data_IF_276680451443
#
_entry.id   IF_276680451443
#
_cell.length_a   1.000
_cell.length_b   1.000
_cell.length_c   1.000
_cell.angle_alpha   90.00
_cell.angle_beta   90.00
_cell.angle_gamma   90.00
#
_symmetry.space_group_name_H-M   'P 1'
#
loop_
_entity.id
_entity.type
_entity.pdbx_description
1 polymer ?
#
# COMPACT_ATOMS: atom_id res chain seq x y z
N UNK A 1 36.88 9.92 -22.25
CA UNK A 1 36.77 8.91 -21.08
C UNK A 1 35.52 8.07 -21.70
N UNK A 2 35.75 7.09 -21.20
CA UNK A 2 34.89 5.52 -21.58
C UNK A 2 33.66 5.94 -21.26
N UNK A 3 32.25 6.11 -21.95
CA UNK A 3 31.16 6.07 -21.57
C UNK A 3 30.63 5.26 -21.16
N UNK A 4 30.57 5.09 -19.57
CA UNK A 4 30.69 4.07 -18.23
C UNK A 4 28.81 3.97 -18.26
N UNK A 5 29.03 2.81 -18.86
CA UNK A 5 26.98 2.64 -18.45
C UNK A 5 26.32 2.52 -17.27
N UNK A 6 25.08 2.68 -17.18
CA UNK A 6 24.46 3.07 -16.00
C UNK A 6 23.48 1.87 -15.64
N UNK A 7 23.95 2.18 -14.42
CA UNK A 7 22.67 0.55 -13.70
C UNK A 7 22.02 1.31 -12.92
N UNK A 8 20.69 1.55 -13.04
CA UNK A 8 19.85 2.32 -12.04
C UNK A 8 19.42 0.53 -10.57
N UNK A 9 19.32 0.91 -9.35
CA UNK A 9 19.38 0.39 -8.25
C UNK A 9 18.07 0.15 -7.46
N UNK A 10 17.38 -0.45 -7.79
CA UNK A 10 15.82 -1.16 -7.28
C UNK A 10 15.86 -1.92 -5.97
N UNK A 11 15.41 -1.16 -5.01
CA UNK A 11 15.54 -2.04 -4.02
C UNK A 11 14.11 -1.53 -2.55
N UNK A 12 14.40 -2.72 -1.73
CA UNK A 12 13.49 -2.27 -0.75
C UNK A 12 13.63 -0.92 0.22
N UNK A 13 13.32 0.50 -0.13
CA UNK A 13 14.36 1.46 0.98
C UNK A 13 13.46 1.74 2.33
N UNK A 14 12.71 0.73 2.63
CA UNK A 14 12.44 0.77 3.99
C UNK A 14 11.93 -1.03 4.46
N UNK A 15 12.70 -0.78 6.04
CA UNK A 15 12.32 -2.13 6.23
C UNK A 15 11.20 -2.25 6.34
N UNK A 16 9.80 -3.44 6.60
CA UNK A 16 8.94 -3.64 6.76
C UNK A 16 8.88 -4.05 8.28
N UNK A 17 8.11 -3.87 9.59
CA UNK A 17 8.03 -3.40 10.93
C UNK A 17 8.03 -4.69 11.29
N UNK A 18 6.96 -5.63 10.37
CA UNK A 18 6.95 -7.44 10.61
C UNK A 18 7.99 -8.26 10.28
N UNK A 19 9.75 -7.32 9.71
CA UNK A 19 10.71 -8.26 9.61
C UNK A 19 11.83 -7.64 10.45
N UNK A 20 11.61 -6.57 10.50
CA UNK A 20 12.36 -5.46 11.08
C UNK A 20 13.67 -6.19 12.29
N UNK A 21 13.01 -7.08 13.15
CA UNK A 21 13.49 -7.82 13.57
C UNK A 21 14.85 -8.84 13.62
N UNK A 22 14.47 -9.36 12.45
CA UNK A 22 15.08 -10.13 11.55
C UNK A 22 16.63 -9.70 11.16
N UNK A 23 16.66 -8.17 10.74
CA UNK A 23 17.86 -7.51 10.40
C UNK A 23 18.86 -7.35 11.65
N UNK A 24 19.92 -7.43 11.81
CA UNK A 24 20.71 -7.08 13.02
C UNK A 24 20.70 -5.01 12.85
N UNK A 25 20.48 -4.66 11.77
CA UNK A 25 20.59 -3.21 11.60
C UNK A 25 19.32 -2.20 11.89
N UNK A 26 17.61 -2.96 11.98
CA UNK A 26 17.16 -2.85 11.66
C UNK A 26 16.13 -2.28 10.45
N UNK A 27 15.86 -0.57 10.99
CA UNK A 27 15.53 -0.16 9.78
C UNK A 27 16.20 0.45 9.13
N UNK A 28 17.69 0.78 9.53
CA UNK A 28 18.99 0.69 8.63
C UNK A 28 19.37 -0.17 7.54
N UNK A 29 18.93 -1.37 7.34
CA UNK A 29 19.54 -2.15 7.30
C UNK A 29 19.64 -2.36 5.44
N UNK A 30 18.71 -1.68 4.84
CA UNK A 30 18.49 -1.49 3.53
C UNK A 30 19.44 -0.60 3.09
N UNK A 31 19.56 0.64 4.25
CA UNK A 31 20.69 1.93 3.89
C UNK A 31 22.31 1.21 3.86
N UNK A 32 22.50 0.52 5.00
CA UNK A 32 23.83 -0.48 5.09
C UNK A 32 24.03 -1.10 3.57
N UNK A 33 23.00 -2.22 3.58
CA UNK A 33 23.09 -2.97 1.92
C UNK A 33 23.42 -2.13 0.41
N UNK A 34 22.62 -0.77 0.68
CA UNK A 34 23.01 0.21 -0.59
C UNK A 34 24.66 0.34 -0.45
N UNK A 35 24.54 0.88 0.47
CA UNK A 35 26.10 1.85 0.60
C UNK A 35 26.88 0.78 0.40
N UNK A 36 27.16 -0.18 1.56
CA UNK A 36 28.56 -1.12 1.68
C UNK A 36 28.39 -2.77 1.03
N UNK A 37 27.70 -2.51 -0.14
CA UNK A 37 27.35 -3.86 -0.62
C UNK A 37 26.75 -3.58 -2.43
N UNK A 38 25.66 -3.37 -2.72
CA UNK A 38 25.35 -2.72 -3.67
C UNK A 38 25.39 -1.77 -4.58
N UNK A 39 26.31 -0.36 -4.20
CA UNK A 39 27.05 0.60 -4.83
C UNK A 39 28.23 -0.11 -5.33
N UNK A 40 29.19 -0.12 -4.53
CA UNK A 40 30.13 -0.45 -4.44
C UNK A 40 30.56 -1.99 -5.34
N UNK A 41 29.70 -2.94 -5.69
CA UNK A 41 29.48 -4.08 -6.25
C UNK A 41 29.12 -3.46 -7.81
N UNK A 42 28.33 -2.69 -7.87
CA UNK A 42 28.06 -1.89 -9.35
C UNK A 42 29.13 -1.17 -10.06
N UNK A 43 29.90 -0.42 -9.31
CA UNK A 43 30.83 0.73 -9.30
C UNK A 43 32.21 -0.65 -9.81
N UNK A 44 32.77 -1.31 -9.35
CA UNK A 44 33.11 -2.72 -9.51
C UNK A 44 33.02 -3.26 -10.97
N UNK A 45 32.00 -3.40 -11.27
CA UNK A 45 31.24 -4.33 -12.28
C UNK A 45 31.66 -3.12 -13.24
N UNK A 46 32.05 -1.90 -13.59
CA UNK A 46 32.49 -1.01 -14.46
C UNK A 46 31.46 0.00 -15.11
N UNK A 47 29.93 0.27 -14.15
CA UNK A 47 28.75 0.47 -14.42
C UNK A 47 28.88 2.06 -13.36
N UNK A 48 27.80 2.65 -13.34
CA UNK A 48 27.48 4.13 -12.96
C UNK A 48 26.09 3.94 -11.89
N UNK A 49 26.68 3.38 -10.85
CA UNK A 49 25.09 3.59 -9.93
C UNK A 49 24.61 4.44 -10.34
N UNK A 50 23.10 4.05 -9.75
CA UNK A 50 22.47 5.13 -9.74
C UNK A 50 21.13 4.77 -8.79
N UNK A 51 21.18 5.20 -7.27
CA UNK A 51 20.39 4.39 -5.97
C UNK A 51 18.92 5.29 -6.26
N UNK A 52 18.23 4.32 -5.44
CA UNK A 52 16.82 4.38 -5.62
C UNK A 52 17.09 6.04 -5.15
N UNK A 53 15.47 6.96 -5.25
CA UNK A 53 15.21 8.11 -4.93
C UNK A 53 14.31 7.97 -3.54
N UNK A 54 14.66 8.67 -2.23
CA UNK A 54 13.84 8.68 -1.09
C UNK A 54 13.47 10.02 -0.60
N UNK A 55 12.10 10.39 -1.32
CA UNK A 55 11.57 11.26 -0.90
C UNK A 55 10.16 11.89 -1.90
N UNK A 56 8.60 11.93 -1.39
CA UNK A 56 7.93 12.18 -2.16
C UNK A 56 6.67 11.61 -3.04
N UNK A 57 5.44 11.52 -3.37
CA UNK A 57 4.62 10.35 -3.38
C UNK A 57 4.41 10.43 -4.80
N UNK A 58 4.40 11.30 -5.47
CA UNK A 58 4.07 11.78 -7.25
C UNK A 58 4.88 11.76 -7.83
N UNK A 59 5.83 12.76 -7.44
CA UNK A 59 7.12 13.25 -7.90
C UNK A 59 8.16 12.05 -8.27
N UNK A 60 8.17 10.85 -7.45
CA UNK A 60 8.93 9.90 -7.43
C UNK A 60 9.00 9.00 -8.93
N UNK A 61 7.31 8.29 -8.81
CA UNK A 61 7.15 7.52 -10.12
C UNK A 61 7.63 7.95 -11.42
N UNK A 62 7.28 9.29 -11.75
CA UNK A 62 7.96 9.83 -12.95
C UNK A 62 9.26 9.06 -13.45
N UNK A 63 10.43 10.05 -12.77
CA UNK A 63 11.54 9.64 -12.20
C UNK A 63 11.87 8.41 -12.68
N UNK A 64 11.53 7.09 -11.56
CA UNK A 64 11.73 5.97 -11.63
C UNK A 64 11.06 5.39 -12.79
N UNK A 65 10.28 5.86 -12.98
CA UNK A 65 10.07 4.95 -14.65
C UNK A 65 10.80 5.33 -15.66
N UNK A 66 11.38 6.45 -15.69
CA UNK A 66 12.37 7.21 -16.72
C UNK A 66 13.58 5.99 -16.55
N UNK A 67 14.37 6.27 -15.37
CA UNK A 67 15.32 5.17 -14.66
C UNK A 67 15.02 3.69 -15.50
N UNK A 68 14.13 3.29 -15.10
CA UNK A 68 13.48 1.75 -15.43
C UNK A 68 13.25 1.95 -17.27
N UNK A 69 13.36 3.35 -17.97
CA UNK A 69 13.40 3.01 -19.20
C UNK A 69 14.50 3.20 -19.59
N UNK A 70 15.70 4.42 -19.49
CA UNK A 70 16.96 4.76 -20.06
C UNK A 70 17.83 4.37 -19.39
N UNK A 71 17.83 3.69 -18.55
CA UNK A 71 19.21 2.72 -18.07
C UNK A 71 19.88 1.50 -19.06
N UNK A 72 20.97 1.50 -18.74
CA UNK A 72 21.32 -0.13 -19.34
C UNK A 72 21.49 -0.96 -19.02
N UNK A 73 21.62 -1.36 -17.61
CA UNK A 73 21.14 -1.71 -16.41
C UNK A 73 20.07 -1.54 -15.59
N UNK A 74 19.27 -2.31 -14.97
CA UNK A 74 18.35 -2.68 -13.55
C UNK A 74 19.29 -3.95 -13.00
N UNK A 75 19.93 -3.41 -11.31
CA UNK A 75 20.33 -4.27 -10.22
C UNK A 75 18.70 -4.14 -9.41
N UNK A 76 17.95 -5.42 -9.76
CA UNK A 76 16.67 -5.68 -8.81
C UNK A 76 17.28 -6.67 -7.37
N UNK A 77 17.07 -6.02 -6.40
CA UNK A 77 17.10 -6.25 -4.88
C UNK A 77 15.68 -6.91 -4.13
N UNK A 78 15.22 -8.17 -4.07
CA UNK A 78 13.82 -9.12 -4.11
C UNK A 78 13.73 -9.09 -2.64
N UNK A 79 14.95 -8.64 -1.70
CA UNK A 79 14.62 -9.30 0.00
C UNK A 79 13.25 -8.09 0.15
N UNK A 80 12.97 -8.89 1.21
CA UNK A 80 11.53 -8.54 2.43
C UNK A 80 10.58 -8.94 1.11
N UNK A 81 10.81 -9.02 0.25
CA UNK A 81 9.66 -8.88 -0.76
C UNK A 81 8.65 -7.48 -0.95
N UNK A 82 9.37 -6.56 -1.04
CA UNK A 82 8.52 -5.78 -1.18
C UNK A 82 8.18 -5.36 -2.23
N UNK A 83 6.55 -5.02 -1.85
CA UNK A 83 5.64 -4.55 -3.66
C UNK A 83 6.20 -3.63 -4.31
N UNK A 84 6.64 -2.79 -4.15
CA UNK A 84 6.91 -1.42 -5.01
C UNK A 84 8.40 -2.15 -6.18
N UNK A 85 9.28 -2.59 -5.29
CA UNK A 85 10.25 -3.65 -6.33
C UNK A 85 9.79 -4.42 -7.72
N UNK A 86 8.91 -5.70 -6.88
CA UNK A 86 8.24 -6.19 -7.94
C UNK A 86 7.18 -5.38 -9.06
N UNK A 87 6.98 -4.12 -8.69
CA UNK A 87 6.22 -3.44 -9.62
C UNK A 87 7.13 -2.85 -10.36
N UNK A 88 8.51 -2.62 -10.18
CA UNK A 88 9.72 -1.89 -10.73
C UNK A 88 10.30 -2.98 -11.88
N UNK A 89 10.52 -3.95 -11.15
CA UNK A 89 10.27 -5.25 -12.27
C UNK A 89 9.74 -5.85 -13.15
N UNK A 90 8.46 -5.62 -12.75
CA UNK A 90 7.37 -5.84 -13.64
C UNK A 90 7.53 -4.76 -15.00
N UNK A 91 7.55 -3.53 -14.96
CA UNK A 91 8.11 -2.53 -15.58
C UNK A 91 9.31 -3.09 -16.69
N UNK A 92 10.36 -2.66 -15.57
CA UNK A 92 11.27 -3.30 -16.85
C UNK A 92 11.62 -4.43 -17.82
N UNK A 93 11.08 -5.27 -16.91
CA UNK A 93 10.34 -6.93 -17.74
C UNK A 93 9.68 -6.72 -19.25
N UNK A 94 8.86 -5.39 -18.90
CA UNK A 94 7.67 -5.30 -20.10
C UNK A 94 8.58 -4.82 -21.17
N UNK A 95 9.33 -3.84 -20.59
CA UNK A 95 10.66 -2.87 -21.54
C UNK A 95 11.41 -3.95 -22.23
N UNK A 96 11.57 -5.55 -22.01
CA UNK A 96 12.72 -6.10 -22.48
C UNK A 96 14.29 -5.91 -22.14
N UNK A 97 14.51 -5.22 -21.04
CA UNK A 97 15.77 -4.62 -21.11
C UNK A 97 16.71 -5.17 -19.78
N UNK A 98 18.03 -5.15 -20.09
CA UNK A 98 18.41 -5.86 -18.76
C UNK A 98 18.11 -5.86 -17.67
N UNK A 99 18.33 -7.19 -16.85
CA UNK A 99 18.17 -6.87 -15.33
C UNK A 99 18.82 -7.95 -14.50
N UNK A 100 19.56 -7.58 -13.66
CA UNK A 100 20.22 -8.61 -12.59
C UNK A 100 19.63 -8.60 -11.30
N UNK A 101 19.24 -9.60 -11.04
CA UNK A 101 18.60 -9.98 -9.40
C UNK A 101 18.87 -10.67 -8.43
N UNK A 102 19.16 -9.91 -7.35
CA UNK A 102 19.57 -10.61 -6.01
C UNK A 102 18.58 -10.25 -5.27
N UNK A 103 18.76 -11.00 -3.73
CA UNK A 103 18.02 -11.40 -2.66
C UNK A 103 19.30 -11.41 -1.72
N UNK A 104 18.57 -10.98 -0.42
CA UNK A 104 19.36 -11.41 1.14
C UNK A 104 19.06 -13.03 1.10
N UNK A 105 19.90 -13.88 2.65
CA UNK A 105 19.83 -14.85 2.85
C UNK A 105 18.54 -15.05 3.28
N UNK A 106 18.11 -14.23 3.82
CA UNK A 106 16.66 -14.29 4.83
C UNK A 106 14.91 -14.44 4.07
N UNK A 107 15.67 -14.23 2.89
CA UNK A 107 14.41 -14.05 1.99
C UNK A 107 14.48 -15.47 1.27
N UNK A 108 13.68 -17.02 1.69
CA UNK A 108 13.98 -17.82 1.39
C UNK A 108 12.73 -18.48 -0.01
N UNK A 109 12.02 -17.48 0.13
CA UNK A 109 10.92 -17.92 -1.23
C UNK A 109 10.43 -16.64 -2.12
N UNK A 110 10.86 -16.64 -3.37
CA UNK A 110 10.37 -15.25 -3.72
C UNK A 110 8.92 -15.35 -4.78
N UNK A 111 7.86 -14.95 -4.79
CA UNK A 111 6.76 -15.28 -5.23
C UNK A 111 6.48 -15.81 -6.75
N UNK A 112 7.34 -16.22 -7.40
CA UNK A 112 7.47 -16.51 -9.42
C UNK A 112 8.03 -17.81 -9.03
N UNK A 113 8.06 -18.52 -10.33
CA UNK A 113 8.34 -19.98 -10.12
C UNK A 113 10.29 -19.96 -10.73
N UNK A 114 10.56 -19.36 -9.35
CA UNK A 114 12.22 -19.39 -8.88
C UNK A 114 13.28 -20.48 -9.77
N UNK A 115 12.59 -21.39 -10.14
CA UNK A 115 13.53 -22.23 -10.87
C UNK A 115 14.61 -21.58 -12.33
N UNK A 116 13.60 -20.54 -13.14
CA UNK A 116 13.63 -19.94 -14.35
C UNK A 116 14.74 -18.60 -14.45
N UNK A 117 14.40 -17.61 -13.02
CA UNK A 117 15.09 -16.55 -13.00
C UNK A 117 16.30 -16.97 -11.43
N UNK A 118 17.51 -16.63 -12.32
CA UNK A 118 18.73 -16.41 -11.46
C UNK A 118 19.06 -15.92 -10.70
N UNK A 119 19.26 -15.47 -9.62
CA UNK A 119 19.60 -14.89 -8.15
C UNK A 119 20.98 -14.73 -7.70
N UNK A 120 21.39 -14.16 -7.64
CA UNK A 120 22.40 -14.12 -6.45
C UNK A 120 21.99 -13.73 -5.25
N UNK A 121 22.15 -14.51 -4.34
CA UNK A 121 22.43 -13.93 -2.65
C UNK A 121 23.07 -14.07 -2.12
N UNK A 122 23.18 -12.84 -1.23
CA UNK A 122 24.11 -11.83 -0.90
C UNK A 122 23.73 -11.71 0.90
N UNK A 123 24.91 -12.03 2.01
CA UNK A 123 24.71 -12.42 3.07
C UNK A 123 24.27 -11.31 3.79
N UNK A 124 22.68 -11.25 4.62
CA UNK A 124 22.13 -9.80 5.13
C UNK A 124 23.05 -9.30 6.49
N UNK A 125 24.15 -10.22 6.90
CA UNK A 125 24.64 -9.83 8.28
C UNK A 125 25.85 -8.60 7.89
N UNK A 126 26.09 -8.41 6.60
CA UNK A 126 27.37 -7.30 5.63
C UNK A 126 28.56 -7.25 6.55
N UNK A 127 28.71 -8.76 6.96
CA UNK A 127 30.04 -8.75 8.42
C UNK A 127 31.56 -8.25 7.72
N UNK A 128 32.31 -7.86 8.18
CA UNK A 128 33.16 -6.23 7.22
C UNK A 128 34.36 -7.18 6.65
N UNK A 129 34.66 -8.70 7.26
CA UNK A 129 35.60 -9.40 6.74
C UNK A 129 34.98 -10.41 5.36
N UNK A 130 33.77 -10.64 5.43
CA UNK A 130 32.84 -11.05 3.76
C UNK A 130 32.49 -10.25 3.53
N UNK A 131 32.43 -8.61 3.20
CA UNK A 131 32.00 -7.91 2.78
C UNK A 131 33.11 -7.79 1.11
N UNK A 132 34.41 -7.58 1.14
CA UNK A 132 34.64 -7.45 -0.09
C UNK A 132 35.18 -8.69 -0.39
N UNK A 133 34.81 -9.56 -0.18
CA UNK A 133 34.27 -10.87 -1.03
C UNK A 133 33.20 -10.87 -1.73
N UNK A 134 32.28 -10.64 -0.74
CA UNK A 134 30.91 -10.61 -1.37
C UNK A 134 30.75 -9.84 -2.29
N UNK A 135 31.35 -7.95 -2.34
CA UNK A 135 31.58 -7.31 -3.47
C UNK A 135 31.83 -7.45 -4.62
N UNK A 136 33.09 -8.49 -4.82
CA UNK A 136 33.66 -9.21 -5.85
C UNK A 136 32.66 -10.40 -6.51
N UNK A 137 31.72 -10.91 -5.87
CA UNK A 137 31.34 -11.90 -6.99
C UNK A 137 29.92 -11.47 -6.67
N UNK A 138 29.17 -10.67 -6.26
CA UNK A 138 28.26 -9.80 -6.41
C UNK A 138 28.49 -8.86 -8.06
N UNK A 139 30.28 -8.51 -8.18
CA UNK A 139 30.06 -7.43 -9.37
C UNK A 139 30.28 -8.51 -10.44
N UNK A 140 30.91 -9.77 -10.32
CA UNK A 140 31.08 -10.38 -11.00
C UNK A 140 29.87 -11.43 -11.47
N UNK A 141 28.75 -11.34 -10.95
CA UNK A 141 27.29 -11.44 -10.87
C UNK A 141 27.00 -10.66 -11.57
N UNK A 142 26.89 -9.65 -11.71
CA UNK A 142 26.51 -8.09 -12.05
C UNK A 142 27.04 -8.27 -13.86
N UNK A 143 28.48 -8.22 -14.15
CA UNK A 143 28.78 -8.13 -15.41
C UNK A 143 28.35 -9.60 -15.48
N UNK A 144 28.24 -10.52 -15.73
CA UNK A 144 27.63 -12.05 -16.25
C UNK A 144 26.23 -11.90 -16.61
N UNK A 145 25.25 -11.05 -15.72
CA UNK A 145 24.25 -11.24 -16.05
C UNK A 145 23.41 -9.71 -16.96
N UNK A 146 24.80 -8.55 -17.29
CA UNK A 146 24.64 -7.96 -18.41
C UNK A 146 25.01 -8.51 -19.32
N UNK A 147 26.61 -9.09 -19.36
CA UNK A 147 26.56 -10.02 -21.04
C UNK A 147 25.70 -11.06 -21.35
N UNK A 148 24.85 -11.64 -20.80
CA UNK A 148 24.30 -12.89 -20.75
C UNK A 148 23.20 -12.11 -21.82
N UNK A 149 22.37 -11.07 -21.00
CA UNK A 149 21.50 -10.30 -21.43
C UNK A 149 21.68 -10.10 -23.48
N UNK A 150 22.96 -10.03 -23.51
CA UNK A 150 22.49 -9.18 -25.19
C UNK A 150 21.81 -7.77 -25.43
N UNK A 151 21.23 -6.82 -24.37
CA UNK A 151 20.88 -5.92 -24.49
C UNK A 151 19.43 -6.41 -24.14
N UNK A 152 18.71 -7.65 -23.94
CA UNK A 152 17.23 -7.49 -23.96
C UNK A 152 17.28 -8.91 -22.66
N UNK A 153 15.75 -8.73 -21.78
CA UNK A 153 15.73 -9.51 -20.63
C UNK A 153 15.97 -10.65 -20.96
N UNK A 154 16.40 -11.86 -20.15
CA UNK A 154 16.66 -13.45 -20.62
C UNK A 154 15.32 -14.23 -19.85
N UNK A 155 14.53 -13.44 -19.33
CA UNK A 155 12.98 -13.82 -18.52
C UNK A 155 12.23 -13.96 -20.02
N UNK A 156 12.22 -13.55 -20.68
CA UNK A 156 11.23 -13.60 -21.94
C UNK A 156 11.21 -14.80 -22.70
N UNK A 157 12.27 -15.18 -23.07
CA UNK A 157 12.76 -16.63 -23.46
C UNK A 157 11.51 -17.80 -22.86
N UNK A 158 11.39 -17.14 -21.49
CA UNK A 158 10.95 -18.22 -20.64
C UNK A 158 9.63 -18.16 -20.22
N UNK A 159 9.37 -16.67 -20.39
CA UNK A 159 7.38 -16.64 -20.44
C UNK A 159 6.68 -16.24 -21.59
N UNK A 160 7.31 -16.52 -22.82
CA UNK A 160 7.32 -16.69 -23.87
C UNK A 160 5.89 -15.14 -24.61
N UNK A 161 6.64 -14.54 -23.97
CA UNK A 161 6.27 -12.82 -24.21
C UNK A 161 6.84 -12.60 -25.85
N UNK A 162 6.10 -12.06 -26.43
CA UNK A 162 5.53 -11.82 -27.93
C UNK A 162 5.54 -9.84 -28.96
N UNK A 163 5.23 -9.27 -27.16
CA UNK A 163 5.22 -8.21 -27.66
C UNK A 163 5.53 -7.11 -26.74
N UNK A 164 6.98 -6.45 -26.87
CA UNK A 164 7.31 -5.00 -25.66
C UNK A 164 6.01 -3.82 -25.54
N UNK A 165 6.61 -3.58 -24.26
CA UNK A 165 5.62 -2.57 -24.14
C UNK A 165 6.58 -0.91 -24.97
N UNK A 166 5.94 -0.56 -26.04
CA UNK A 166 6.40 0.53 -26.24
C UNK A 166 5.71 2.00 -25.48
N UNK A 167 6.62 3.23 -25.50
CA UNK A 167 7.17 3.91 -25.10
C UNK A 167 5.64 5.21 -25.15
N UNK A 168 5.25 5.65 -24.54
CA UNK A 168 3.83 6.46 -25.34
C UNK A 168 3.92 7.86 -25.49
N UNK A 169 3.86 7.82 -27.22
CA UNK A 169 4.23 9.17 -27.90
C UNK A 169 3.97 10.30 -27.43
N UNK A 170 2.76 10.09 -26.81
CA UNK A 170 1.52 11.78 -26.60
C UNK A 170 2.13 12.43 -25.74
N UNK A 171 1.34 13.85 -25.91
CA UNK A 171 2.10 14.85 -24.82
C UNK A 171 1.90 14.95 -23.34
N UNK A 172 2.83 14.79 -22.52
CA UNK A 172 1.83 14.02 -20.90
C UNK A 172 1.21 15.75 -20.41
N UNK A 173 0.08 15.58 -20.35
CA UNK A 173 -0.90 16.40 -19.50
C UNK A 173 -2.15 17.70 -20.52
N UNK A 174 -2.84 17.10 -20.76
CA UNK A 174 -4.68 17.58 -20.58
C UNK A 174 -5.43 16.57 -20.42
N UNK A 175 -5.45 15.74 -20.64
CA UNK A 175 -6.63 14.86 -20.67
C UNK A 175 -6.67 14.06 -19.54
N UNK A 176 -4.93 13.25 -19.15
CA UNK A 176 -4.36 12.27 -17.94
C UNK A 176 -4.31 13.40 -17.02
N UNK A 177 -3.70 14.45 -17.12
CA UNK A 177 -4.32 15.60 -15.73
C UNK A 177 -5.61 15.54 -15.01
N UNK A 178 -6.43 15.80 -16.10
CA UNK A 178 -8.00 15.67 -15.35
C UNK A 178 -8.24 14.41 -15.23
N UNK A 179 -8.08 13.19 -15.93
CA UNK A 179 -8.14 12.00 -15.47
C UNK A 179 -7.62 11.77 -13.85
N UNK A 180 -6.08 12.11 -13.97
CA UNK A 180 -5.35 12.09 -12.60
C UNK A 180 -6.43 12.86 -11.62
N UNK A 181 -6.84 14.25 -11.41
CA UNK A 181 -7.82 15.18 -11.18
C UNK A 181 -8.57 14.27 -10.54
N UNK A 182 -9.27 13.62 -11.65
CA UNK A 182 -10.71 12.85 -11.17
C UNK A 182 -10.88 11.64 -10.29
N UNK A 183 -9.47 11.24 -10.54
CA UNK A 183 -8.64 10.03 -9.78
C UNK A 183 -8.84 10.58 -8.48
N UNK A 184 -7.44 11.68 -8.02
CA UNK A 184 -7.89 12.31 -6.48
C UNK A 184 -9.16 12.73 -6.53
N UNK A 185 -10.22 12.96 -6.81
CA UNK A 185 -10.83 13.29 -6.41
C UNK A 185 -12.25 12.37 -5.88
N UNK A 186 -12.08 11.17 -6.47
CA UNK A 186 -12.86 10.06 -6.04
C UNK A 186 -11.96 9.63 -5.16
N UNK A 187 -10.23 9.72 -4.85
CA UNK A 187 -10.21 9.05 -3.90
C UNK A 187 -10.16 9.73 -2.68
N UNK A 188 -10.46 11.57 -2.39
CA UNK A 188 -10.84 12.56 -1.64
C UNK A 188 -12.14 12.34 -1.33
N UNK A 189 -13.18 11.71 -1.98
CA UNK A 189 -14.14 11.56 -1.93
C UNK A 189 -14.74 10.34 -0.75
N UNK A 190 -14.18 9.35 -1.29
CA UNK A 190 -13.89 7.76 -0.42
C UNK A 190 -13.17 8.33 0.92
N UNK A 191 -12.22 9.03 1.59
CA UNK A 191 -11.41 9.23 2.44
C UNK A 191 -12.24 10.29 3.47
N UNK A 192 -13.37 11.07 2.79
CA UNK A 192 -14.55 11.69 3.28
C UNK A 192 -15.54 10.55 3.88
N UNK A 193 -15.66 9.93 2.53
CA UNK A 193 -16.90 8.76 3.67
C UNK A 193 -16.25 8.28 4.69
N UNK A 194 -15.18 7.85 4.38
CA UNK A 194 -14.12 7.02 5.67
C UNK A 194 -14.13 7.87 6.98
N UNK A 195 -14.35 9.21 7.19
CA UNK A 195 -13.74 10.33 8.23
C UNK A 195 -15.76 10.28 8.74
N UNK A 196 -16.68 10.46 7.92
CA UNK A 196 -17.83 10.61 8.49
C UNK A 196 -18.09 9.53 8.99
N UNK A 197 -17.91 8.07 8.95
CA UNK A 197 -18.29 6.42 9.39
C UNK A 197 -17.26 6.88 10.70
N UNK A 198 -15.91 7.04 10.32
CA UNK A 198 -15.15 7.01 11.90
C UNK A 198 -15.75 8.05 12.79
N UNK A 199 -16.00 9.51 12.10
CA UNK A 199 -16.50 10.23 13.42
C UNK A 199 -17.61 9.85 14.05
N UNK A 200 -18.54 9.69 13.37
CA UNK A 200 -19.91 8.89 14.04
C UNK A 200 -19.94 7.76 15.02
N UNK A 201 -18.58 6.78 14.75
CA UNK A 201 -18.34 5.43 15.72
C UNK A 201 -17.75 6.18 16.67
N UNK A 202 -16.73 7.19 16.90
CA UNK A 202 -16.13 7.25 17.81
C UNK A 202 -16.91 8.74 18.78
N UNK A 203 -17.79 9.36 17.99
CA UNK A 203 -18.66 9.72 19.22
C UNK A 203 -19.35 9.05 19.44
N UNK A 204 -20.16 8.28 18.97
CA UNK A 204 -20.40 7.10 19.53
C UNK A 204 -20.00 6.25 21.16
N UNK A 205 -18.38 6.02 20.89
CA UNK A 205 -18.17 5.23 21.73
C UNK A 205 -17.32 6.27 22.86
N UNK A 206 -16.95 7.11 22.45
CA UNK A 206 -16.83 7.87 23.83
C UNK A 206 -17.72 8.48 24.88
N UNK A 207 -18.85 8.69 24.31
CA UNK A 207 -20.20 8.78 24.96
C UNK A 207 -20.49 7.70 25.63
N UNK A 208 -20.54 6.63 24.84
CA UNK A 208 -21.22 5.11 25.65
C UNK A 208 -20.03 4.80 27.13
N UNK A 209 -19.17 5.30 27.26
CA UNK A 209 -18.19 4.69 28.57
C UNK A 209 -18.81 5.87 29.61
N UNK A 210 -19.89 6.44 29.86
CA UNK A 210 -19.81 7.60 30.74
C UNK A 210 -21.31 7.66 31.46
N UNK A 211 -22.21 6.88 31.07
CA UNK A 211 -23.43 6.92 31.77
C UNK A 211 -24.64 5.58 32.33
N UNK A 212 -25.13 5.83 33.09
CA UNK A 212 -26.24 5.18 33.65
C UNK A 212 -27.01 4.77 32.64
N UNK A 213 -27.94 3.40 32.28
CA UNK A 213 -28.69 3.71 31.52
C UNK A 213 -30.27 4.24 32.09
N UNK A 214 -30.86 4.78 31.12
CA UNK A 214 -32.15 5.48 31.42
C UNK A 214 -32.33 6.80 30.35
N UNK A 215 -32.45 7.54 30.89
CA UNK A 215 -32.38 9.19 31.06
C UNK A 215 -31.72 9.49 29.29
N UNK A 216 -30.68 9.08 29.19
CA UNK A 216 -29.79 9.56 27.50
C UNK A 216 -30.58 9.05 26.75
N UNK A 217 -30.93 8.00 26.45
CA UNK A 217 -30.90 7.11 25.70
C UNK A 217 -32.62 7.97 24.82
N UNK A 218 -33.53 8.13 25.71
CA UNK A 218 -34.03 9.41 25.36
C UNK A 218 -33.82 11.08 24.53
N UNK A 219 -33.10 11.19 24.77
CA UNK A 219 -32.45 12.50 24.22
C UNK A 219 -31.60 12.34 22.84
N UNK A 220 -30.75 11.20 22.60
CA UNK A 220 -30.47 11.23 21.53
C UNK A 220 -31.26 10.39 20.40
N UNK A 221 -32.55 9.79 20.93
CA UNK A 221 -33.53 9.48 19.99
C UNK A 221 -34.15 10.10 19.17
N UNK A 222 -34.36 11.77 20.18
CA UNK A 222 -34.88 12.78 20.03
C UNK A 222 -34.39 13.80 19.12
N UNK A 223 -32.80 13.16 19.49
CA UNK A 223 -32.26 14.27 18.33
C UNK A 223 -31.98 13.72 17.00
N UNK A 224 -32.23 12.36 17.19
CA UNK A 224 -31.83 11.82 15.56
C UNK A 224 -33.00 11.99 15.11
N UNK A 225 -34.22 11.64 15.74
CA UNK A 225 -35.49 12.38 14.96
C UNK A 225 -35.73 13.77 13.95
N UNK A 226 -35.01 14.60 14.99
CA UNK A 226 -34.86 15.99 14.59
C UNK A 226 -34.44 16.42 13.38
N UNK A 227 -33.07 15.63 13.55
CA UNK A 227 -32.19 15.87 12.66
C UNK A 227 -32.43 15.20 11.38
N UNK A 228 -33.10 14.19 11.67
CA UNK A 228 -33.89 13.67 10.38
C UNK A 228 -35.30 14.03 9.71
N UNK A 229 -35.62 15.47 10.35
CA UNK A 229 -37.13 16.03 10.03
C UNK A 229 -38.28 14.90 9.97
N UNK A 230 -37.81 13.62 11.39
CA UNK A 230 -38.92 12.68 12.03
C UNK A 230 -39.70 13.84 12.69
N UNK A 231 -40.95 13.94 12.06
CA UNK A 231 -42.20 14.43 13.25
C UNK A 231 -42.96 14.17 14.36
N UNK A 232 -41.97 13.50 15.27
CA UNK A 232 -42.38 12.42 16.22
C UNK A 232 -41.20 12.97 17.53
N UNK A 233 -42.14 12.72 18.64
CA UNK A 233 -42.25 13.50 20.05
C UNK A 233 -41.86 11.76 20.78
N UNK A 234 -40.36 11.37 20.73
CA UNK A 234 -40.21 10.36 21.32
C UNK A 234 -40.46 10.67 23.19
N UNK A 235 -41.32 9.68 23.62
CA UNK A 235 -41.33 10.19 25.51
C UNK A 235 -40.66 9.58 25.84
N UNK A 236 -40.65 8.20 25.77
CA UNK A 236 -39.75 7.11 26.65
C UNK A 236 -38.87 6.57 25.49
N UNK A 237 -38.04 5.76 26.58
CA UNK A 237 -37.00 4.71 25.78
C UNK A 237 -36.54 3.57 26.76
N UNK A 238 -36.98 2.51 26.58
CA UNK A 238 -36.59 1.53 27.43
C UNK A 238 -35.98 0.32 26.95
N UNK A 239 -34.39 0.11 27.03
CA UNK A 239 -33.74 -0.70 26.53
C UNK A 239 -33.41 -1.60 27.41
N UNK A 240 -33.82 -3.24 26.97
CA UNK A 240 -32.83 -4.36 27.45
C UNK A 240 -31.66 -5.27 26.96
N UNK A 241 -31.19 -6.24 26.98
CA UNK A 241 -30.15 -6.72 26.11
C UNK A 241 -30.72 -7.32 25.08
N UNK A 242 -32.50 -7.85 24.82
CA UNK A 242 -33.01 -8.43 23.76
C UNK A 242 -33.98 -7.37 22.96
N UNK A 243 -34.89 -6.51 23.88
CA UNK A 243 -35.95 -5.75 23.32
C UNK A 243 -35.43 -3.96 23.49
N UNK A 244 -35.96 -3.33 22.70
CA UNK A 244 -36.12 -2.08 22.88
C UNK A 244 -37.37 -1.56 22.51
N UNK A 245 -38.05 -1.01 23.51
CA UNK A 245 -39.21 -0.08 23.54
C UNK A 245 -39.39 1.50 23.49
N UNK A 246 -40.04 1.54 22.39
CA UNK A 246 -39.64 3.58 22.43
C UNK A 246 -41.40 3.45 22.44
N UNK A 247 -41.75 4.59 22.96
CA UNK A 247 -42.89 5.36 23.42
C UNK A 247 -42.65 6.60 22.19
N UNK A 248 -43.73 6.80 21.54
CA UNK A 248 -43.63 7.88 20.70
C UNK A 248 -45.14 8.65 20.58
N UNK A 249 -45.20 10.12 20.45
CA UNK A 249 -46.64 10.78 20.01
C UNK A 249 -46.04 11.39 18.27
N UNK A 250 -47.48 10.74 17.89
CA UNK A 250 -47.23 11.15 16.34
C UNK A 250 -46.63 9.51 15.33
N UNK A 251 -47.31 10.20 13.88
CA UNK A 251 -47.28 8.79 13.33
C UNK A 251 -45.72 8.81 12.22
N UNK A 252 -45.46 7.76 12.59
CA UNK A 252 -44.20 7.66 11.79
C UNK A 252 -44.29 6.49 10.26
N UNK A 253 -43.46 7.05 9.42
CA UNK A 253 -43.98 6.48 8.40
C UNK A 253 -42.76 5.08 8.08
N UNK A 254 -43.44 4.10 7.64
CA UNK A 254 -42.22 2.52 6.85
C UNK A 254 -40.98 2.95 6.85
N UNK A 255 -40.49 4.21 6.08
CA UNK A 255 -39.00 4.51 6.00
C UNK A 255 -38.81 5.23 7.47
N UNK A 256 -39.07 5.99 8.24
CA UNK A 256 -38.71 6.72 8.98
C UNK A 256 -38.20 5.47 10.47
N UNK A 257 -39.20 4.75 10.42
CA UNK A 257 -39.14 3.14 11.11
C UNK A 257 -37.96 2.78 11.39
N UNK A 258 -37.66 2.17 9.40
CA UNK A 258 -36.85 1.21 9.58
C UNK A 258 -35.43 2.55 9.80
N UNK A 259 -35.29 3.66 9.41
CA UNK A 259 -33.82 4.43 10.22
C UNK A 259 -33.92 4.40 11.83
N UNK A 260 -35.03 4.44 12.55
CA UNK A 260 -35.14 4.62 13.84
C UNK A 260 -34.70 3.52 14.18
N UNK A 261 -34.96 2.02 13.67
CA UNK A 261 -34.37 0.85 13.92
C UNK A 261 -33.11 0.65 13.73
N UNK A 262 -32.63 0.95 12.25
CA UNK A 262 -31.17 0.65 12.13
C UNK A 262 -30.48 1.61 12.97
N UNK A 263 -30.74 2.67 13.98
CA UNK A 263 -30.23 3.42 14.55
C UNK A 263 -30.22 2.59 16.00
N UNK A 264 -30.82 2.05 16.57
CA UNK A 264 -31.29 1.53 17.66
C UNK A 264 -30.48 0.05 17.21
N UNK A 265 -30.66 -0.83 16.27
CA UNK A 265 -29.53 -1.77 16.74
C UNK A 265 -28.03 -1.19 16.47
N UNK A 266 -27.66 -0.61 15.34
CA UNK A 266 -26.71 0.17 15.46
C UNK A 266 -25.73 0.14 16.73
N UNK A 267 -26.71 1.09 17.32
CA UNK A 267 -25.95 2.05 18.64
C UNK A 267 -26.49 1.12 20.02
N UNK A 268 -27.25 0.27 19.50
CA UNK A 268 -27.77 -0.75 21.26
C UNK A 268 -27.59 -2.12 20.99
N UNK A 269 -27.03 -2.56 19.98
CA UNK A 269 -27.24 -3.65 19.71
C UNK A 269 -28.12 -4.39 19.49
N UNK A 270 -29.58 -4.06 20.01
CA UNK A 270 -30.85 -4.70 19.83
C UNK A 270 -31.17 -4.60 18.60
N UNK A 271 -32.01 -5.43 18.04
CA UNK A 271 -32.72 -5.82 16.53
C UNK A 271 -33.89 -5.47 16.85
N UNK A 272 -34.45 -6.29 17.89
CA UNK A 272 -36.08 -6.41 18.19
C UNK A 272 -36.60 -5.39 19.00
N UNK A 273 -36.98 -4.25 18.03
CA UNK A 273 -37.20 -2.72 18.48
C UNK A 273 -38.81 -2.97 18.11
N UNK A 274 -39.43 -2.13 19.18
CA UNK A 274 -40.90 -2.08 19.47
C UNK A 274 -41.60 -0.37 19.55
N UNK A 275 -42.16 0.12 18.48
CA UNK A 275 -42.73 1.13 18.98
C UNK A 275 -44.18 0.91 19.43
N UNK A 276 -44.52 1.90 20.34
CA UNK A 276 -45.70 2.00 20.89
C UNK A 276 -46.11 3.47 20.96
N UNK A 277 -47.24 3.74 19.57
CA UNK A 277 -48.04 4.88 19.62
C UNK A 277 -48.82 5.54 20.81
N UNK A 278 -48.44 6.65 21.56
CA UNK A 278 -49.44 7.40 22.66
C UNK A 278 -50.49 7.85 21.86
N UNK A 279 -51.42 7.74 21.98
CA UNK A 279 -52.35 9.11 21.95
C UNK A 279 -52.11 10.25 22.93
N UNK A 280 -52.41 11.45 22.27
CA UNK A 280 -52.10 12.90 22.87
C UNK A 280 -53.20 12.92 24.21
#
# INVERSE_FOLDING_TARGET
MANSKSCFIIMPVTVPEIVKDRYRDGSEHFRHVLDCLLIPSVEKAGFNAIPPLARGSDLIHAEIIKQLETTDLVLCDMSALNPNVFFEFGIRTSLNKPVCVVKDDLTKHIPFDTGIINFHEYLSALEPWDLAKEITVLSEHIKASYERSDGKNTLWKYFGLRAEAAAYEGEPGSDNKLDLINLQLGSMLRRLDDFEKKSLFDYGKKIMLDSNKGDEGLSYLQLFAKNNDIDVKIIEVSISEDKAQVELVGLISDNQEKMLKAYIELFYGVSNVVFHEVPF
#
